data_IF_782682731217
#
_entry.id   IF_782682731217
#
_cell.length_a   1.000
_cell.length_b   1.000
_cell.length_c   1.000
_cell.angle_alpha   90.00
_cell.angle_beta   90.00
_cell.angle_gamma   90.00
#
_symmetry.space_group_name_H-M   'P 1'
#
loop_
_entity.id
_entity.type
_entity.pdbx_description
1 polymer ?
#
# COMPACT_ATOMS: atom_id res chain seq x y z
N UNK A 1 22.21 -17.92 26.25
CA UNK A 1 22.25 -16.80 25.52
C UNK A 1 20.95 -17.39 24.28
N UNK A 2 19.77 -16.53 24.81
CA UNK A 2 18.89 -16.14 23.83
C UNK A 2 19.53 -15.46 22.49
N UNK A 3 18.62 -16.73 21.80
CA UNK A 3 18.59 -16.49 20.49
C UNK A 3 17.58 -15.04 20.39
N UNK A 4 18.21 -13.43 20.13
CA UNK A 4 17.62 -12.34 19.36
C UNK A 4 17.49 -12.50 17.90
N UNK A 5 16.21 -13.21 17.73
CA UNK A 5 15.92 -12.98 16.59
C UNK A 5 15.92 -11.62 15.70
N UNK A 6 16.85 -10.99 15.02
CA UNK A 6 16.57 -9.69 14.55
C UNK A 6 15.67 -9.84 13.88
N UNK A 7 14.76 -9.28 13.74
CA UNK A 7 13.28 -9.59 13.07
C UNK A 7 14.00 -8.87 11.33
N UNK A 8 13.25 -9.99 10.45
CA UNK A 8 14.22 -9.72 9.58
C UNK A 8 13.23 -8.21 8.28
N UNK A 9 14.10 -7.58 8.23
CA UNK A 9 13.31 -6.56 7.48
C UNK A 9 12.54 -6.71 6.30
N UNK A 10 11.14 -6.88 6.25
CA UNK A 10 10.62 -7.40 5.66
C UNK A 10 10.52 -5.88 4.22
N UNK A 11 11.11 -6.39 3.07
CA UNK A 11 10.80 -5.36 1.82
C UNK A 11 9.55 -5.14 2.13
N UNK A 12 9.67 -3.96 1.48
CA UNK A 12 7.88 -3.50 0.41
C UNK A 12 7.63 -4.50 -0.54
N UNK A 13 6.55 -4.41 -0.44
CA UNK A 13 5.80 -5.23 -1.72
C UNK A 13 4.24 -4.97 -1.98
N UNK A 14 3.66 -5.27 -3.22
CA UNK A 14 2.63 -5.58 -3.90
C UNK A 14 2.31 -6.91 -4.32
N UNK A 15 1.26 -7.48 -3.94
CA UNK A 15 0.78 -8.37 -4.36
C UNK A 15 -0.73 -8.28 -4.83
N UNK A 16 -0.80 -9.19 -5.72
CA UNK A 16 -2.23 -8.52 -6.79
C UNK A 16 -2.38 -9.97 -7.06
N UNK A 17 -3.72 -10.59 -6.92
CA UNK A 17 -4.49 -11.74 -7.08
C UNK A 17 -5.99 -11.53 -7.54
N UNK A 18 -6.06 -11.89 -8.54
CA UNK A 18 -7.54 -12.48 -9.32
C UNK A 18 -8.23 -13.24 -9.14
N UNK A 19 -9.41 -13.71 -8.90
CA UNK A 19 -10.22 -15.20 -8.40
C UNK A 19 -11.48 -14.50 -8.54
N UNK A 20 -12.49 -15.80 -8.88
CA UNK A 20 -13.87 -15.51 -8.93
C UNK A 20 -14.81 -13.82 -9.28
N UNK A 21 -14.24 -13.17 -10.19
CA UNK A 21 -14.21 -11.73 -10.14
C UNK A 21 -14.05 -10.65 -9.14
N UNK A 22 -13.31 -10.83 -8.53
CA UNK A 22 -12.50 -10.48 -7.16
C UNK A 22 -11.29 -10.26 -7.57
N UNK A 23 -10.87 -8.94 -7.67
CA UNK A 23 -9.58 -8.30 -7.52
C UNK A 23 -9.20 -7.69 -6.09
N UNK A 24 -8.03 -8.73 -5.98
CA UNK A 24 -7.27 -8.40 -4.41
C UNK A 24 -5.89 -7.82 -4.45
N UNK A 25 -5.48 -6.81 -3.97
CA UNK A 25 -4.37 -5.92 -4.31
C UNK A 25 -4.41 -5.53 -2.65
N UNK A 26 -2.95 -6.51 -2.10
CA UNK A 26 -2.46 -6.62 -0.95
C UNK A 26 -0.82 -5.67 -0.78
N UNK A 27 -1.03 -4.87 -0.16
CA UNK A 27 0.29 -3.94 -0.04
C UNK A 27 0.70 -4.12 1.32
N UNK A 28 2.45 -4.44 1.28
CA UNK A 28 3.18 -4.18 2.37
C UNK A 28 4.27 -3.28 2.70
N UNK A 29 4.26 -2.40 3.22
CA UNK A 29 4.68 -1.30 3.21
C UNK A 29 5.74 -1.26 4.95
N UNK A 30 7.42 -1.38 4.47
CA UNK A 30 7.90 -0.98 5.68
C UNK A 30 8.68 0.57 5.75
N UNK A 31 7.80 1.33 7.23
CA UNK A 31 7.71 2.24 7.28
C UNK A 31 7.82 2.71 8.85
N UNK A 32 8.54 4.06 9.45
CA UNK A 32 7.92 4.11 10.46
C UNK A 32 6.62 3.78 11.47
N UNK A 33 7.45 2.87 12.76
CA UNK A 33 6.02 2.85 13.53
C UNK A 33 5.52 3.56 14.34
N UNK A 34 4.21 3.56 14.51
CA UNK A 34 3.14 5.01 15.07
C UNK A 34 2.92 5.96 14.25
N UNK A 35 3.18 5.62 12.31
CA UNK A 35 2.35 6.25 11.72
C UNK A 35 1.09 6.23 11.10
N UNK A 36 0.21 7.85 11.76
CA UNK A 36 -1.30 7.63 11.12
C UNK A 36 -1.04 7.55 9.99
N UNK A 37 -1.95 6.05 9.35
CA UNK A 37 -2.43 6.48 7.86
C UNK A 37 -3.93 6.98 7.80
N UNK A 38 -3.99 7.42 6.52
CA UNK A 38 -5.10 7.73 6.09
C UNK A 38 -5.16 7.07 4.36
N UNK A 39 -6.19 6.08 3.85
CA UNK A 39 -5.83 5.64 2.59
C UNK A 39 -6.92 6.27 1.97
N UNK A 40 -6.90 6.33 0.69
CA UNK A 40 -7.76 6.52 -0.58
C UNK A 40 -8.11 5.67 -1.31
N UNK A 41 -9.05 5.36 -1.79
CA UNK A 41 -8.87 4.23 -2.84
C UNK A 41 -10.09 5.04 -4.18
N UNK A 42 -9.31 5.03 -5.65
CA UNK A 42 -10.32 5.48 -6.59
C UNK A 42 -10.24 4.79 -7.82
N UNK A 43 -11.38 3.77 -7.70
CA UNK A 43 -11.74 3.26 -9.46
C UNK A 43 -12.19 4.36 -10.14
N UNK A 44 -11.24 4.38 -11.64
CA UNK A 44 -12.03 5.02 -12.70
C UNK A 44 -12.24 4.46 -13.82
N UNK A 45 -13.06 4.25 -14.69
CA UNK A 45 -12.97 3.15 -15.71
C UNK A 45 -11.96 2.10 -15.16
N UNK A 46 -10.60 1.60 -16.54
CA UNK A 46 -9.57 1.28 -16.62
C UNK A 46 -8.43 1.12 -15.79
N UNK A 47 -9.16 2.06 -14.95
CA UNK A 47 -7.94 2.60 -13.57
C UNK A 47 -8.30 2.62 -11.98
N UNK A 48 -7.51 1.94 -11.17
CA UNK A 48 -7.44 1.82 -10.07
C UNK A 48 -6.33 2.86 -9.39
N UNK A 49 -6.53 3.66 -8.43
CA UNK A 49 -5.68 4.59 -7.80
C UNK A 49 -5.73 4.55 -6.12
N UNK A 50 -4.74 3.81 -5.88
CA UNK A 50 -4.66 3.93 -4.33
C UNK A 50 -3.61 4.92 -3.71
N UNK A 51 -3.99 5.59 -2.53
CA UNK A 51 -3.36 6.37 -2.04
C UNK A 51 -3.14 6.24 -0.55
N UNK A 52 -1.96 5.90 0.16
CA UNK A 52 -1.43 5.82 1.51
C UNK A 52 -0.63 7.04 1.78
N UNK A 53 -1.76 8.15 2.91
CA UNK A 53 -1.10 9.54 3.43
C UNK A 53 -0.31 8.70 4.43
N UNK A 54 0.52 9.26 5.17
CA UNK A 54 1.27 9.78 6.72
C UNK A 54 0.41 10.94 6.58
N UNK A 55 -0.27 10.98 8.05
CA UNK A 55 -0.56 12.13 8.44
C UNK A 55 -0.05 13.07 9.30
N UNK A 56 0.94 12.40 10.11
CA UNK A 56 1.81 13.10 11.22
C UNK A 56 2.06 14.48 10.99
N UNK A 57 1.37 14.94 11.99
CA UNK A 57 1.83 16.50 12.42
C UNK A 57 3.29 17.09 11.70
N UNK A 58 3.66 18.02 11.47
CA UNK A 58 4.83 19.19 11.93
C UNK A 58 4.32 20.10 12.80
N UNK A 59 5.30 19.45 14.41
CA UNK A 59 6.49 18.67 14.16
C UNK A 59 5.99 17.41 14.77
N UNK A 60 6.76 16.46 13.78
CA UNK A 60 5.93 14.96 14.16
C UNK A 60 6.93 14.55 15.30
N UNK A 61 5.73 14.07 16.42
CA UNK A 61 5.16 13.78 17.46
C UNK A 61 4.54 12.74 17.32
N UNK A 62 4.57 12.13 16.85
CA UNK A 62 3.45 11.02 16.74
C UNK A 62 4.29 9.57 16.12
N UNK A 63 5.34 9.11 15.78
CA UNK A 63 6.40 8.77 15.30
C UNK A 63 6.71 7.73 16.58
N UNK A 64 7.13 6.58 16.51
CA UNK A 64 8.26 5.81 17.25
C UNK A 64 9.27 5.79 16.89
N UNK A 65 10.47 5.17 17.79
CA UNK A 65 11.95 5.32 17.21
C UNK A 65 11.82 3.94 17.45
N UNK A 66 11.28 3.23 15.99
CA UNK A 66 11.65 2.23 15.13
C UNK A 66 10.47 1.44 13.87
N UNK A 67 10.64 0.70 13.52
CA UNK A 67 10.65 0.42 12.35
C UNK A 67 9.60 -0.79 12.02
N UNK A 68 8.38 -0.37 11.30
CA UNK A 68 7.02 -1.67 11.69
C UNK A 68 6.94 -1.69 9.97
N UNK A 69 6.34 -3.33 9.88
CA UNK A 69 5.93 -3.49 8.53
C UNK A 69 4.21 -3.46 8.35
N UNK A 70 3.78 -2.37 7.98
CA UNK A 70 2.26 -2.09 7.57
C UNK A 70 1.67 -2.48 6.63
N UNK A 71 0.20 -3.44 6.43
CA UNK A 71 -0.03 -3.60 5.71
C UNK A 71 -1.83 -3.84 5.01
N UNK A 72 -2.05 -3.19 3.92
CA UNK A 72 -3.16 -2.86 3.47
C UNK A 72 -3.54 -3.90 2.55
N UNK A 73 -4.75 -3.78 2.81
CA UNK A 73 -5.75 -4.73 1.92
C UNK A 73 -6.56 -4.00 0.98
N UNK A 74 -7.00 -4.08 -0.70
CA UNK A 74 -7.95 -3.52 -1.23
C UNK A 74 -8.50 -4.90 -1.77
N UNK A 75 -9.57 -5.02 -1.70
CA UNK A 75 -10.85 -5.68 -2.50
C UNK A 75 -11.58 -5.04 -3.34
N UNK A 76 -11.88 -5.19 -4.62
CA UNK A 76 -12.62 -4.88 -5.73
C UNK A 76 -13.57 -6.41 -6.35
N UNK A 77 -14.69 -6.54 -5.83
CA UNK A 77 -15.79 -7.64 -6.00
C UNK A 77 -16.18 -7.42 -7.71
N UNK A 78 -16.66 -7.49 -8.20
CA UNK A 78 -17.45 -7.76 -9.48
C UNK A 78 -16.64 -7.03 -10.56
N UNK A 79 -15.66 -7.16 -10.42
CA UNK A 79 -14.56 -6.78 -11.44
C UNK A 79 -14.85 -7.31 -12.88
N UNK A 80 -15.28 -6.52 -13.76
CA UNK A 80 -15.38 -7.08 -15.30
C UNK A 80 -14.34 -7.03 -15.77
N UNK A 81 -14.21 -8.71 -16.61
CA UNK A 81 -12.96 -8.65 -17.71
C UNK A 81 -12.83 -7.25 -18.49
N UNK A 82 -11.20 -7.57 -18.43
CA UNK A 82 -10.54 -6.14 -18.90
C UNK A 82 -9.48 -6.65 -18.46
N UNK A 83 -8.16 -5.34 -19.06
CA UNK A 83 -7.29 -4.63 -19.12
C UNK A 83 -7.54 -3.55 -17.84
N UNK A 84 -6.70 -3.78 -16.63
CA UNK A 84 -6.93 -2.76 -15.27
C UNK A 84 -5.05 -1.85 -15.61
N UNK A 85 -4.91 -0.33 -15.50
CA UNK A 85 -3.71 0.12 -14.79
C UNK A 85 -4.05 0.16 -13.43
N UNK A 86 -3.09 0.11 -12.71
CA UNK A 86 -3.13 0.25 -11.07
C UNK A 86 -1.94 1.15 -10.94
N UNK A 87 -1.92 1.83 -9.79
CA UNK A 87 -1.48 3.06 -9.31
C UNK A 87 -1.21 3.05 -8.21
N UNK A 88 -0.38 2.96 -7.28
CA UNK A 88 -0.08 3.01 -5.59
C UNK A 88 0.81 4.23 -5.52
N UNK A 89 0.22 5.46 -4.42
CA UNK A 89 0.88 6.68 -4.38
C UNK A 89 1.02 6.71 -2.49
N UNK A 90 2.38 6.65 -2.02
CA UNK A 90 2.81 6.99 -0.34
C UNK A 90 3.07 8.51 -0.48
N UNK A 91 2.19 8.98 -0.11
CA UNK A 91 2.53 10.59 0.70
C UNK A 91 2.92 10.84 2.40
N UNK A 92 4.16 10.90 2.09
CA UNK A 92 4.94 10.87 3.49
C UNK A 92 4.92 12.46 3.43
N UNK A 93 5.12 13.05 5.12
CA UNK A 93 4.26 14.39 5.35
C UNK A 93 5.67 15.06 5.50
N UNK A 94 7.31 14.27 5.56
CA UNK A 94 8.31 14.88 5.51
C UNK A 94 8.64 15.03 4.10
N UNK A 95 8.03 14.26 2.96
CA UNK A 95 8.61 14.67 1.39
C UNK A 95 7.99 15.68 1.24
N UNK A 96 8.39 16.36 0.05
CA UNK A 96 7.91 17.33 -0.72
C UNK A 96 6.93 17.43 -1.62
N UNK A 97 7.02 15.64 -2.24
CA UNK A 97 6.46 15.18 -3.12
C UNK A 97 5.68 13.89 -2.92
N UNK A 98 4.80 13.19 -3.63
CA UNK A 98 4.40 12.38 -3.60
C UNK A 98 5.00 11.72 -4.16
N UNK A 99 5.25 10.42 -3.65
CA UNK A 99 6.14 8.97 -3.93
C UNK A 99 5.51 8.06 -4.78
N UNK A 100 5.66 7.42 -6.06
CA UNK A 100 4.85 6.61 -6.07
C UNK A 100 5.44 4.96 -5.85
N UNK A 101 4.80 4.58 -5.06
CA UNK A 101 4.88 3.18 -4.67
C UNK A 101 5.39 2.13 -5.56
N UNK A 102 4.10 2.30 -6.04
CA UNK A 102 4.53 0.61 -7.32
C UNK A 102 3.01 1.57 -8.35
N UNK A 103 3.08 0.79 -9.52
CA UNK A 103 2.51 0.71 -10.63
C UNK A 103 2.53 -0.51 -11.69
N UNK A 104 1.48 -0.62 -12.24
CA UNK A 104 0.93 -1.71 -13.23
C UNK A 104 -0.34 -1.70 -14.03
N UNK A 105 -0.20 -2.95 -14.85
CA UNK A 105 -1.48 -3.42 -15.33
C UNK A 105 -1.51 -4.41 -14.80
N UNK A 106 -3.11 -5.17 -15.09
CA UNK A 106 -3.68 -6.36 -14.69
C UNK A 106 -4.56 -6.71 -15.65
N UNK A 107 -4.68 -7.97 -16.08
CA UNK A 107 -5.46 -8.33 -17.11
C UNK A 107 -6.49 -9.51 -16.04
N UNK A 108 -7.71 -9.15 -15.65
CA UNK A 108 -8.73 -9.88 -15.62
C UNK A 108 -9.59 -10.56 -16.39
N UNK A 109 -9.45 -11.93 -16.21
CA UNK A 109 -10.04 -13.26 -17.27
C UNK A 109 -11.09 -13.76 -16.30
N UNK A 110 -12.20 -14.37 -17.05
CA UNK A 110 -12.77 -15.53 -16.42
C UNK A 110 -11.87 -17.09 -16.75
#
# INVERSE_FOLDING_TARGET
>A
MENIEFGEEKNDTVIINVSNDTLQISIGLNYICCAPFITDCNTKNDSIFISITDTCPNPNNCYCRCDCYYTFDYYFDSISNGQYYWKIILCDPREVSETIFDMGTIDVAE
#
